data_IF_845093271982
#
_entry.id   IF_845093271982
#
_cell.length_a   1.000
_cell.length_b   1.000
_cell.length_c   1.000
_cell.angle_alpha   90.00
_cell.angle_beta   90.00
_cell.angle_gamma   90.00
#
_symmetry.space_group_name_H-M   'P 1'
#
loop_
_entity.id
_entity.type
_entity.pdbx_description
1 polymer ?
#
# COMPACT_ATOMS: atom_id res chain seq x y z
N UNK A 1 44.79 3.44 -4.11
CA UNK A 1 44.16 4.19 -2.37
C UNK A 1 42.99 4.91 -2.49
N UNK A 2 41.72 4.82 -1.52
CA UNK A 2 40.69 3.60 -2.40
C UNK A 2 39.34 4.76 -2.29
N UNK A 3 38.53 3.74 -3.24
CA UNK A 3 37.00 3.39 -2.87
C UNK A 3 36.32 4.68 -2.87
N UNK A 4 35.57 5.84 -3.45
CA UNK A 4 34.38 6.76 -2.50
C UNK A 4 33.57 7.57 -3.15
N UNK A 5 33.15 6.75 -4.35
CA UNK A 5 32.11 7.46 -5.04
C UNK A 5 30.66 6.38 -4.33
N UNK A 6 30.57 7.06 -3.51
CA UNK A 6 28.94 6.75 -2.73
C UNK A 6 28.19 6.46 -4.09
N UNK A 7 27.52 5.24 -3.75
CA UNK A 7 26.17 4.25 -3.61
C UNK A 7 25.02 5.51 -4.01
N UNK A 8 24.71 5.50 -4.97
CA UNK A 8 23.95 6.77 -5.66
C UNK A 8 21.97 6.24 -4.92
N UNK A 9 22.47 6.99 -3.75
CA UNK A 9 21.16 6.67 -3.24
C UNK A 9 20.06 6.70 -3.87
N UNK A 10 19.26 5.53 -4.11
CA UNK A 10 17.91 5.34 -4.61
C UNK A 10 17.69 6.19 -3.80
N UNK A 11 16.47 6.93 -4.18
CA UNK A 11 15.59 8.22 -3.47
C UNK A 11 14.60 7.04 -3.15
N UNK A 12 14.49 6.45 -2.24
CA UNK A 12 13.29 5.44 -1.78
C UNK A 12 12.00 6.48 -2.01
N UNK A 13 10.88 6.15 -2.79
CA UNK A 13 9.59 6.72 -2.91
C UNK A 13 9.39 5.51 -1.53
N UNK A 14 9.50 5.89 -0.75
CA UNK A 14 9.12 4.92 0.45
C UNK A 14 7.16 4.47 0.49
N UNK A 15 7.14 4.18 -1.11
CA UNK A 15 5.67 3.38 -1.55
C UNK A 15 5.43 2.81 0.20
N UNK A 16 4.92 3.36 1.09
CA UNK A 16 4.54 2.35 2.15
C UNK A 16 3.26 1.24 2.06
N UNK A 17 3.34 0.43 1.83
CA UNK A 17 2.31 -1.01 1.23
C UNK A 17 1.96 -1.49 2.66
N UNK A 18 0.83 -1.41 3.40
CA UNK A 18 0.25 -2.27 4.42
C UNK A 18 -0.77 -3.14 3.90
N UNK A 19 -0.69 -3.91 5.17
CA UNK A 19 -1.34 -5.24 4.43
C UNK A 19 -2.89 -5.37 5.51
N UNK A 20 -3.65 -5.92 5.29
CA UNK A 20 -4.93 -5.94 6.01
C UNK A 20 -4.73 -6.74 7.10
N UNK A 21 -5.52 -5.76 8.04
CA UNK A 21 -5.30 -5.88 9.38
C UNK A 21 -4.19 -4.82 10.24
N UNK A 22 -3.52 -4.66 8.91
CA UNK A 22 -2.53 -3.48 9.67
C UNK A 22 -3.06 -2.51 10.16
N UNK A 23 -2.45 -1.66 11.31
CA UNK A 23 -3.15 -0.41 11.77
C UNK A 23 -2.85 1.30 10.99
N UNK A 24 -4.06 1.69 10.26
CA UNK A 24 -3.76 2.68 9.75
C UNK A 24 -2.93 3.82 10.38
N UNK A 25 -1.59 4.10 9.78
CA UNK A 25 -0.72 5.44 10.89
C UNK A 25 -1.84 6.68 11.05
N UNK A 26 -2.09 7.10 9.71
CA UNK A 26 -2.62 8.66 9.68
C UNK A 26 -3.98 8.72 8.99
N UNK A 27 -4.63 9.48 8.84
CA UNK A 27 -5.80 9.75 8.15
C UNK A 27 -5.83 9.77 6.74
N UNK A 28 -6.26 9.79 6.24
CA UNK A 28 -6.01 9.65 5.01
C UNK A 28 -6.58 8.89 3.52
N UNK A 29 -6.00 8.95 2.46
CA UNK A 29 -6.51 8.27 1.25
C UNK A 29 -5.88 7.20 0.68
N UNK A 30 -6.35 5.89 0.83
CA UNK A 30 -5.49 4.69 0.69
C UNK A 30 -6.11 3.92 -0.56
N UNK A 31 -4.91 3.63 -1.16
CA UNK A 31 -5.44 2.60 -2.57
C UNK A 31 -4.66 1.38 -2.09
N UNK A 32 -6.11 0.36 -3.38
CA UNK A 32 -5.79 -1.07 -2.85
C UNK A 32 -4.72 -1.04 -3.61
N UNK A 33 -3.48 -1.71 -3.81
CA UNK A 33 -2.77 -2.23 -4.59
C UNK A 33 -3.23 -3.08 -6.28
N UNK A 34 -3.67 -4.41 -5.65
CA UNK A 34 -4.49 -4.80 -6.82
C UNK A 34 -5.48 -4.43 -7.69
N UNK A 35 -6.44 -3.45 -7.20
CA UNK A 35 -7.58 -3.40 -7.97
C UNK A 35 -7.43 -1.30 -8.32
N UNK A 36 -6.40 -0.72 -7.45
CA UNK A 36 -6.40 0.69 -7.67
C UNK A 36 -7.25 1.50 -6.72
N UNK A 37 -8.65 0.61 -6.00
CA UNK A 37 -9.68 1.56 -5.17
C UNK A 37 -9.63 1.87 -4.17
N UNK A 38 -9.98 3.39 -4.03
CA UNK A 38 -9.61 4.30 -3.17
C UNK A 38 -10.31 3.92 -2.47
N UNK A 39 -9.86 4.17 -0.87
CA UNK A 39 -10.95 4.29 0.31
C UNK A 39 -10.18 5.45 1.43
N UNK A 40 -10.77 6.13 2.01
CA UNK A 40 -10.39 7.36 2.79
C UNK A 40 -10.53 6.48 4.41
N UNK A 41 -9.52 6.29 4.94
CA UNK A 41 -9.39 5.57 6.44
C UNK A 41 -8.70 6.32 7.49
N UNK A 42 -9.03 6.11 8.61
CA UNK A 42 -9.01 6.93 9.92
C UNK A 42 -7.50 6.18 10.36
N UNK A 43 -6.93 7.36 10.89
CA UNK A 43 -5.62 6.77 12.02
C UNK A 43 -6.41 5.83 13.57
N UNK A 44 -5.76 4.74 13.29
CA UNK A 44 -5.93 3.88 14.65
C UNK A 44 -6.85 2.94 14.41
N UNK A 45 -7.81 2.82 12.76
CA UNK A 45 -8.03 1.79 12.21
C UNK A 45 -7.33 0.68 11.43
N UNK A 46 -8.32 -0.52 11.09
CA UNK A 46 -7.45 -1.31 10.72
C UNK A 46 -7.20 -1.19 8.63
N UNK A 47 -6.60 -1.79 8.46
CA UNK A 47 -6.61 -2.13 6.68
C UNK A 47 -7.70 -3.16 6.54
N UNK A 48 -8.81 -3.04 6.25
CA UNK A 48 -10.00 -4.03 6.02
C UNK A 48 -9.39 -4.76 4.44
N UNK A 49 -9.76 -6.10 4.00
CA UNK A 49 -10.40 -6.49 2.82
C UNK A 49 -10.94 -5.50 1.37
N UNK A 50 -10.35 -5.38 0.71
CA UNK A 50 -11.20 -4.83 -0.67
C UNK A 50 -12.29 -5.69 -1.34
N UNK A 51 -13.27 -5.20 -0.67
CA UNK A 51 -14.76 -5.60 -1.89
C UNK A 51 -14.53 -5.35 -3.08
N UNK A 52 -13.99 -4.28 -3.33
CA UNK A 52 -14.09 -4.67 -5.02
C UNK A 52 -13.30 -5.24 -5.60
N UNK A 53 -12.15 -5.60 -4.82
CA UNK A 53 -11.20 -6.76 -5.65
C UNK A 53 -11.81 -8.19 -5.75
N UNK A 54 -12.85 -7.95 -4.55
CA UNK A 54 -13.43 -9.77 -4.26
C UNK A 54 -14.85 -9.67 -5.30
N UNK A 55 -15.55 -8.29 -5.61
CA UNK A 55 -16.53 -8.17 -6.39
C UNK A 55 -16.22 -8.69 -7.78
N UNK A 56 -15.41 -7.85 -7.96
CA UNK A 56 -15.42 -7.52 -9.69
C UNK A 56 -14.53 -8.94 -9.87
N UNK A 57 -14.89 -10.07 -10.47
CA UNK A 57 -14.13 -11.17 -11.65
C UNK A 57 -13.04 -11.73 -11.24
N UNK A 58 -13.28 -12.05 -10.04
CA UNK A 58 -11.70 -13.49 -9.66
C UNK A 58 -10.28 -13.54 -10.49
N UNK A 59 -10.47 -13.20 -11.20
CA UNK A 59 -9.24 -13.24 -11.69
C UNK A 59 -7.59 -12.78 -11.34
N UNK A 60 -7.81 -11.32 -10.54
CA UNK A 60 -6.76 -10.88 -9.95
C UNK A 60 -6.94 -11.01 -8.42
N UNK A 61 -7.27 -11.60 -7.64
CA UNK A 61 -7.51 -11.73 -6.28
C UNK A 61 -6.90 -13.42 -5.94
N UNK A 62 -5.70 -12.75 -5.65
CA UNK A 62 -4.37 -13.80 -5.24
C UNK A 62 -4.31 -14.08 -3.80
N UNK A 63 -4.95 -14.48 -2.69
CA UNK A 63 -5.38 -14.54 -0.95
C UNK A 63 -3.85 -13.78 -0.83
N UNK A 64 -3.69 -13.28 -0.24
CA UNK A 64 -2.28 -12.50 0.23
C UNK A 64 -1.63 -11.26 -0.79
N UNK A 65 -2.29 -11.13 -2.04
CA UNK A 65 -1.82 -9.27 -2.18
C UNK A 65 -3.02 -8.40 -1.52
N UNK A 66 -3.70 -8.39 -0.79
CA UNK A 66 -4.51 -7.58 -0.65
C UNK A 66 -3.71 -6.43 0.51
N UNK A 67 -3.27 -5.66 -0.37
CA UNK A 67 -2.14 -4.43 0.00
C UNK A 67 -2.80 -3.01 -0.22
N UNK A 68 -2.73 -2.19 0.82
CA UNK A 68 -2.97 -0.66 0.62
C UNK A 68 -1.87 0.20 0.86
N UNK A 69 -1.85 1.03 0.05
CA UNK A 69 -0.61 2.31 -0.49
C UNK A 69 -1.33 3.62 0.04
N UNK A 70 -0.82 4.35 0.86
CA UNK A 70 -0.93 5.73 1.01
C UNK A 70 -1.15 7.08 -0.35
N UNK A 71 -2.03 7.42 -1.05
CA UNK A 71 -2.21 8.48 -1.61
C UNK A 71 -1.61 9.57 -1.21
N UNK A 72 -0.64 10.07 -1.03
CA UNK A 72 0.21 11.15 -1.12
C UNK A 72 -0.08 12.17 -2.18
N UNK A 73 -0.69 13.51 -2.09
CA UNK A 73 -1.03 14.60 -3.13
C UNK A 73 -0.26 14.74 -3.45
#
# INVERSE_FOLDING_TARGET
>A
MPQELKTRLWKNTEDVVYKVGDEVPENGFYACVPCGSKKYLKAGAHFGNCLQCFGKKRRLFRKGLELWERIRK
#
